data_IF_866810120024
#
_entry.id   IF_866810120024
#
_cell.length_a   1.000
_cell.length_b   1.000
_cell.length_c   1.000
_cell.angle_alpha   90.00
_cell.angle_beta   90.00
_cell.angle_gamma   90.00
#
_symmetry.space_group_name_H-M   'P 1'
#
loop_
_entity.id
_entity.type
_entity.pdbx_description
1 polymer ?
#
# COMPACT_ATOMS: atom_id res chain seq x y z
N UNK A 1 -43.51 0.01 -83.14
CA UNK A 1 -43.25 1.10 -83.39
C UNK A 1 -42.86 2.18 -81.49
N UNK A 2 -41.77 2.33 -81.79
CA UNK A 2 -41.16 3.63 -81.70
C UNK A 2 -41.73 4.45 -81.14
N UNK A 3 -40.88 5.48 -80.63
CA UNK A 3 -39.32 5.54 -80.05
C UNK A 3 -39.41 6.44 -79.02
N UNK A 4 -38.01 6.35 -78.41
CA UNK A 4 -37.35 7.57 -78.03
C UNK A 4 -37.78 8.35 -76.51
N UNK A 5 -37.00 8.75 -75.96
CA UNK A 5 -35.63 9.13 -75.90
C UNK A 5 -34.37 9.70 -74.81
N UNK A 6 -33.36 8.72 -75.02
CA UNK A 6 -32.41 9.02 -74.12
C UNK A 6 -31.50 10.11 -74.08
N UNK A 7 -31.01 10.78 -72.63
CA UNK A 7 -29.68 11.52 -72.76
C UNK A 7 -29.54 12.60 -71.52
N UNK A 8 -28.63 12.28 -70.50
CA UNK A 8 -27.26 11.67 -70.66
C UNK A 8 -26.90 11.70 -69.53
N UNK A 9 -25.82 10.80 -68.64
CA UNK A 9 -24.16 10.83 -69.09
C UNK A 9 -23.92 11.19 -67.39
N UNK A 10 -22.78 10.55 -66.94
CA UNK A 10 -21.55 9.94 -66.91
C UNK A 10 -20.95 8.93 -66.34
N UNK A 11 -20.24 7.96 -66.98
CA UNK A 11 -18.86 7.63 -66.09
C UNK A 11 -18.80 7.40 -64.65
N UNK A 12 -18.30 5.92 -63.85
CA UNK A 12 -17.59 5.19 -63.86
C UNK A 12 -17.25 4.62 -63.30
N UNK A 13 -17.25 3.01 -63.27
CA UNK A 13 -16.37 1.86 -62.44
C UNK A 13 -15.47 1.71 -61.88
N UNK A 14 -15.15 1.85 -60.58
CA UNK A 14 -14.24 1.53 -59.68
C UNK A 14 -14.05 0.65 -58.24
N UNK A 15 -13.13 0.24 -57.84
CA UNK A 15 -13.14 -1.05 -57.31
C UNK A 15 -13.58 -1.49 -56.02
N UNK A 16 -14.69 -2.52 -55.99
CA UNK A 16 -14.49 -3.36 -55.05
C UNK A 16 -13.55 -3.44 -53.64
N UNK A 17 -14.46 -2.78 -52.51
CA UNK A 17 -13.84 -2.86 -51.04
C UNK A 17 -14.54 -3.67 -50.54
N UNK A 18 -14.70 -4.93 -49.92
CA UNK A 18 -15.43 -5.50 -48.68
C UNK A 18 -15.77 -4.78 -47.78
N UNK A 19 -17.04 -5.13 -47.33
CA UNK A 19 -17.89 -4.03 -46.01
C UNK A 19 -17.59 -5.26 -45.15
N UNK A 20 -16.50 -4.76 -43.53
CA UNK A 20 -16.62 -5.93 -43.03
C UNK A 20 -17.54 -5.69 -41.77
N UNK A 21 -18.93 -6.35 -41.71
CA UNK A 21 -19.72 -6.86 -40.47
C UNK A 21 -18.81 -6.68 -39.43
N UNK A 22 -19.11 -5.59 -38.23
CA UNK A 22 -18.65 -5.51 -37.18
C UNK A 22 -19.95 -5.22 -35.91
N UNK A 23 -21.24 -5.33 -36.01
CA UNK A 23 -22.34 -5.07 -35.18
C UNK A 23 -21.85 -6.74 -34.32
N UNK A 24 -21.07 -6.77 -33.91
CA UNK A 24 -21.00 -8.30 -32.98
C UNK A 24 -20.44 -8.05 -31.87
N UNK A 25 -20.90 -7.94 -30.63
CA UNK A 25 -20.19 -7.53 -29.52
C UNK A 25 -19.41 -8.55 -28.67
N UNK A 26 -18.52 -8.02 -28.39
CA UNK A 26 -16.91 -8.33 -28.49
C UNK A 26 -16.10 -7.76 -27.34
N UNK A 27 -15.65 -7.46 -26.34
CA UNK A 27 -15.23 -6.59 -25.32
C UNK A 27 -13.74 -6.41 -25.75
N UNK A 28 -13.23 -7.01 -27.03
CA UNK A 28 -11.75 -6.83 -26.96
C UNK A 28 -11.20 -5.94 -28.09
N UNK A 29 -12.14 -4.75 -28.78
CA UNK A 29 -12.08 -4.45 -30.11
C UNK A 29 -11.79 -2.45 -29.49
N UNK A 30 -11.17 -2.57 -28.04
CA UNK A 30 -11.06 -0.65 -27.98
C UNK A 30 -9.42 -0.24 -28.14
N UNK A 31 -9.30 -1.49 -28.60
CA UNK A 31 -7.09 -1.36 -29.01
C UNK A 31 -6.44 -0.78 -29.72
N UNK A 32 -7.61 0.15 -30.64
CA UNK A 32 -7.32 0.70 -31.85
C UNK A 32 -7.05 2.49 -32.05
N UNK A 33 -7.34 3.26 -30.52
CA UNK A 33 -7.24 4.18 -29.98
C UNK A 33 -6.30 4.51 -28.80
N UNK A 34 -5.19 2.55 -29.00
CA UNK A 34 -3.89 2.62 -28.11
C UNK A 34 -2.88 2.71 -28.23
N UNK A 35 -2.79 3.56 -29.68
CA UNK A 35 -1.26 3.38 -30.92
C UNK A 35 -0.47 4.51 -30.54
N UNK A 36 -1.10 5.55 -29.00
CA UNK A 36 -0.29 7.15 -29.22
C UNK A 36 0.61 7.77 -28.00
N UNK A 37 0.25 6.25 -26.90
CA UNK A 37 1.27 6.97 -25.93
C UNK A 37 2.35 5.65 -25.50
N UNK A 38 3.90 5.84 -25.51
CA UNK A 38 4.59 5.22 -25.37
C UNK A 38 4.32 4.71 -24.10
N UNK A 39 4.20 3.32 -23.85
CA UNK A 39 3.86 2.93 -22.58
C UNK A 39 5.70 2.54 -22.45
N UNK A 40 5.96 3.18 -21.36
CA UNK A 40 8.19 2.80 -20.69
C UNK A 40 7.88 0.87 -20.83
N UNK A 41 8.79 1.04 -21.29
CA UNK A 41 9.03 -0.48 -21.73
C UNK A 41 9.16 -1.09 -20.14
N UNK A 42 8.70 -2.01 -20.35
CA UNK A 42 8.66 -2.87 -18.91
C UNK A 42 7.44 -3.08 -17.98
N UNK A 43 6.19 -2.42 -18.41
CA UNK A 43 5.38 -2.47 -17.73
C UNK A 43 3.97 -2.90 -18.40
N UNK A 44 4.15 -4.78 -17.46
CA UNK A 44 3.00 -5.55 -17.92
C UNK A 44 1.71 -4.70 -18.63
N UNK A 45 0.61 -5.23 -19.32
CA UNK A 45 -0.38 -4.86 -19.96
C UNK A 45 -1.46 -4.46 -18.66
N UNK A 46 -1.57 -5.60 -18.17
CA UNK A 46 -2.48 -5.95 -16.86
C UNK A 46 -2.10 -4.84 -15.96
N UNK A 47 -1.27 -4.32 -15.97
CA UNK A 47 -0.71 -3.13 -14.42
C UNK A 47 -1.06 -2.12 -15.13
N UNK A 48 -1.48 -1.88 -15.93
CA UNK A 48 -1.42 -0.39 -17.01
C UNK A 48 -3.28 -0.54 -16.52
N UNK A 49 -3.97 -1.56 -16.48
CA UNK A 49 -5.74 -1.75 -16.32
C UNK A 49 -5.67 -1.76 -14.47
N UNK A 50 -4.84 -2.11 -13.98
CA UNK A 50 -5.46 -2.25 -12.31
C UNK A 50 -6.37 -1.17 -11.71
N UNK A 51 -7.43 -1.78 -10.86
CA UNK A 51 -8.49 -0.75 -10.50
C UNK A 51 -7.66 -0.06 -9.30
N UNK A 52 -6.52 -0.30 -8.79
CA UNK A 52 -5.83 0.53 -7.73
C UNK A 52 -5.41 1.97 -8.51
N UNK A 53 -4.71 2.07 -9.50
CA UNK A 53 -4.83 3.26 -10.49
C UNK A 53 -5.72 4.10 -10.44
N UNK A 54 -6.97 3.47 -10.22
CA UNK A 54 -8.57 4.09 -10.71
C UNK A 54 -9.03 4.81 -9.57
N UNK A 55 -8.17 4.28 -8.10
CA UNK A 55 -8.76 4.46 -6.66
C UNK A 55 -8.21 6.35 -6.24
N UNK A 56 -9.32 6.58 -5.70
CA UNK A 56 -8.57 8.39 -5.27
C UNK A 56 -7.46 7.76 -4.29
N UNK A 57 -6.50 9.31 -4.65
CA UNK A 57 -5.71 8.70 -3.01
C UNK A 57 -6.03 8.74 -1.99
N UNK A 58 -7.40 9.33 -1.31
CA UNK A 58 -7.57 9.02 0.09
C UNK A 58 -8.34 7.49 0.06
N UNK A 59 -8.74 7.28 -0.95
CA UNK A 59 -9.43 5.52 -0.78
C UNK A 59 -8.37 4.38 -0.58
N UNK A 60 -6.86 5.10 -1.76
CA UNK A 60 -5.69 4.34 -1.30
C UNK A 60 -5.26 4.47 0.52
N UNK A 61 -5.17 5.70 0.57
CA UNK A 61 -4.47 5.83 2.05
C UNK A 61 -5.37 5.16 3.14
N UNK A 62 -6.83 5.09 2.80
CA UNK A 62 -7.73 4.69 3.97
C UNK A 62 -7.57 2.90 4.08
N UNK A 63 -7.21 2.58 2.83
CA UNK A 63 -7.31 0.81 2.35
C UNK A 63 -5.60 0.78 3.15
N UNK A 64 -4.77 1.31 2.78
CA UNK A 64 -3.55 1.21 3.58
C UNK A 64 -3.40 1.28 5.30
N UNK A 65 -4.26 2.02 5.78
CA UNK A 65 -4.42 2.38 7.08
C UNK A 65 -5.12 1.24 7.43
N UNK A 66 -6.24 0.46 7.34
CA UNK A 66 -6.82 -0.62 7.34
C UNK A 66 -6.08 -1.63 7.55
N UNK A 67 -5.25 -1.79 6.52
CA UNK A 67 -4.34 -3.09 6.13
C UNK A 67 -3.08 -3.21 7.14
N UNK A 68 -2.39 -2.05 7.39
CA UNK A 68 -1.62 -1.79 8.43
C UNK A 68 -1.92 -1.35 9.63
N UNK A 69 -3.18 -1.35 10.22
CA UNK A 69 -3.73 -1.47 11.34
C UNK A 69 -4.03 -3.23 11.95
N UNK A 70 -4.83 -3.74 10.43
CA UNK A 70 -4.70 -5.33 10.73
C UNK A 70 -3.14 -6.15 11.40
N UNK A 71 -2.49 -5.85 10.20
CA UNK A 71 -0.84 -6.26 10.40
C UNK A 71 -0.63 -6.07 11.70
N UNK A 72 -0.46 -4.52 11.70
CA UNK A 72 0.37 -4.55 13.08
C UNK A 72 -0.64 -4.68 14.33
N UNK A 73 -2.06 -4.97 14.82
CA UNK A 73 -2.48 -5.86 15.87
C UNK A 73 -1.87 -7.20 15.80
N UNK A 74 -2.15 -7.59 14.71
CA UNK A 74 -1.36 -8.99 14.37
C UNK A 74 0.15 -8.95 14.96
N UNK A 75 1.00 -8.38 14.81
CA UNK A 75 1.88 -8.07 15.06
C UNK A 75 2.46 -8.01 16.79
N UNK A 76 1.84 -7.17 17.01
CA UNK A 76 1.42 -6.60 18.39
C UNK A 76 1.26 -7.84 19.28
N UNK A 77 -0.09 -8.26 18.78
CA UNK A 77 -0.52 -9.55 20.03
C UNK A 77 0.80 -10.50 19.61
N UNK A 78 1.69 -11.19 18.91
CA UNK A 78 2.11 -11.95 18.98
C UNK A 78 3.35 -11.47 19.84
N UNK A 79 4.10 -10.48 19.60
CA UNK A 79 4.89 -9.70 20.70
C UNK A 79 4.39 -10.00 22.22
N UNK A 80 3.36 -9.16 22.27
CA UNK A 80 2.62 -9.84 23.88
C UNK A 80 2.69 -11.03 24.33
N UNK A 81 2.07 -12.03 23.52
CA UNK A 81 2.18 -13.10 24.13
C UNK A 81 3.32 -14.25 24.11
N UNK A 82 4.72 -13.85 23.43
CA UNK A 82 5.53 -14.37 23.56
C UNK A 82 6.68 -13.63 24.03
N UNK A 83 6.61 -12.16 24.29
CA UNK A 83 7.84 -11.07 25.55
C UNK A 83 7.19 -10.68 26.92
N UNK A 84 5.79 -10.47 26.81
CA UNK A 84 5.08 -9.74 27.84
C UNK A 84 4.05 -10.60 28.62
N UNK A 85 3.76 -11.91 28.93
CA UNK A 85 3.43 -12.73 29.48
C UNK A 85 1.98 -12.15 29.17
N UNK A 86 1.15 -11.91 28.50
CA UNK A 86 0.04 -11.63 28.05
C UNK A 86 -0.60 -9.87 28.32
N UNK A 87 0.47 -9.61 28.88
CA UNK A 87 0.46 -7.92 29.08
C UNK A 87 0.42 -7.14 28.90
N UNK A 88 -0.17 -5.65 28.16
CA UNK A 88 0.08 -5.15 27.64
C UNK A 88 0.71 -3.72 28.39
N UNK A 89 0.68 -3.86 29.47
CA UNK A 89 1.19 -2.68 30.17
C UNK A 89 3.11 -2.40 30.04
N UNK A 90 3.68 -3.75 29.51
CA UNK A 90 5.02 -4.01 29.39
C UNK A 90 5.28 -2.67 28.19
N UNK A 91 4.41 -2.74 27.05
CA UNK A 91 4.73 -1.70 26.48
C UNK A 91 4.24 -0.40 25.81
N UNK A 92 2.74 -0.70 26.53
CA UNK A 92 2.48 0.96 27.18
C UNK A 92 1.78 1.09 29.15
N UNK A 93 2.34 1.97 29.66
CA UNK A 93 1.85 1.87 30.51
C UNK A 93 0.67 3.38 31.04
N UNK A 94 -0.01 3.80 29.66
CA UNK A 94 -0.76 4.47 30.39
C UNK A 94 -2.05 4.42 29.18
N UNK A 95 -3.38 4.80 28.89
CA UNK A 95 -4.14 4.52 28.05
C UNK A 95 -3.81 5.91 27.02
N UNK A 96 -3.22 6.75 27.07
CA UNK A 96 -2.71 7.71 25.68
C UNK A 96 -1.89 6.73 25.14
N UNK A 97 -0.63 5.83 25.75
CA UNK A 97 0.19 5.66 25.19
C UNK A 97 0.00 4.70 24.68
N UNK A 98 -1.10 3.61 25.00
CA UNK A 98 -1.43 2.56 24.18
C UNK A 98 -2.14 2.86 23.03
N UNK A 99 -3.18 3.77 22.97
CA UNK A 99 -3.62 4.44 21.95
C UNK A 99 -2.79 4.75 21.04
N UNK A 100 -1.58 5.48 21.39
CA UNK A 100 -0.63 5.74 20.32
C UNK A 100 -0.04 4.97 20.13
N UNK A 101 0.32 3.78 20.27
CA UNK A 101 1.05 2.91 20.15
C UNK A 101 0.16 1.65 19.40
N UNK A 102 -1.15 2.14 18.95
CA UNK A 102 -2.06 1.42 17.96
C UNK A 102 -2.30 1.94 16.50
N UNK A 103 -2.56 3.40 16.90
CA UNK A 103 -3.17 4.03 15.65
C UNK A 103 -1.34 4.83 15.48
N UNK A 104 -0.90 5.46 15.96
CA UNK A 104 0.16 5.66 15.00
C UNK A 104 1.08 4.92 13.48
N UNK A 105 1.77 3.48 14.26
CA UNK A 105 2.37 3.20 13.23
C UNK A 105 1.07 2.95 11.62
N UNK A 106 0.12 2.68 11.85
CA UNK A 106 -0.85 2.73 10.75
C UNK A 106 -1.43 3.87 10.11
N UNK A 107 -0.90 4.77 11.17
CA UNK A 107 -1.43 6.16 10.23
C UNK A 107 -0.02 6.41 9.37
N UNK A 108 0.96 6.63 10.03
CA UNK A 108 2.43 6.48 9.64
C UNK A 108 2.64 6.20 8.38
N UNK A 109 2.44 4.87 8.39
CA UNK A 109 2.17 4.04 6.53
C UNK A 109 1.03 4.19 5.75
N UNK A 110 -0.25 5.02 6.22
CA UNK A 110 -1.26 5.73 5.42
C UNK A 110 -0.27 7.12 4.85
N UNK A 111 0.59 7.76 5.35
CA UNK A 111 1.36 8.72 5.38
C UNK A 111 1.97 8.66 4.48
N UNK A 112 2.75 7.79 4.56
CA UNK A 112 3.69 7.40 3.61
C UNK A 112 3.57 6.82 2.38
N UNK A 113 2.25 5.87 2.59
CA UNK A 113 1.75 5.74 0.92
C UNK A 113 1.03 7.00 0.16
N UNK A 114 0.64 7.80 0.87
CA UNK A 114 -0.14 9.41 0.24
C UNK A 114 0.98 9.63 -0.21
N UNK A 115 2.52 10.22 0.75
CA UNK A 115 3.35 10.98 0.32
C UNK A 115 4.30 10.63 -0.99
N UNK A 116 4.59 8.86 -1.01
CA UNK A 116 5.06 8.52 -2.44
C UNK A 116 4.12 8.02 -3.21
N UNK A 117 2.69 8.30 -3.32
CA UNK A 117 2.34 8.44 -4.51
C UNK A 117 2.60 8.55 -5.87
N UNK A 118 2.94 9.68 -6.12
CA UNK A 118 3.56 9.97 -7.03
C UNK A 118 4.58 9.21 -8.09
N UNK A 119 5.26 8.41 -7.02
CA UNK A 119 6.97 7.67 -7.14
C UNK A 119 6.48 6.89 -7.59
N UNK A 120 5.29 5.76 -6.67
CA UNK A 120 4.93 4.50 -6.59
C UNK A 120 3.74 4.10 -8.16
N UNK A 121 3.06 5.22 -8.67
CA UNK A 121 2.31 4.86 -9.59
C UNK A 121 3.31 4.34 -10.71
N UNK A 122 4.68 5.10 -10.82
CA UNK A 122 5.33 4.87 -11.92
C UNK A 122 6.02 3.06 -11.88
N UNK A 123 6.12 2.13 -10.71
CA UNK A 123 6.80 1.24 -10.33
C UNK A 123 6.07 0.01 -10.60
N UNK A 124 6.08 -1.53 -10.61
CA UNK A 124 6.09 -2.45 -10.60
C UNK A 124 5.27 -2.58 -9.03
N UNK A 125 3.96 -3.01 -9.26
CA UNK A 125 3.62 -3.31 -8.11
C UNK A 125 4.61 -4.07 -7.18
N UNK A 126 5.33 -5.74 -6.79
CA UNK A 126 6.11 -6.13 -5.84
C UNK A 126 7.00 -4.69 -5.41
N UNK A 127 7.58 -3.99 -6.72
CA UNK A 127 8.99 -3.03 -6.13
C UNK A 127 8.12 -1.78 -5.29
N UNK A 128 6.41 -1.52 -5.69
CA UNK A 128 6.01 -0.32 -4.60
C UNK A 128 5.79 -1.45 -2.82
N UNK A 129 5.50 -1.84 -2.76
CA UNK A 129 5.26 -2.77 -1.77
C UNK A 129 6.90 -2.96 -0.63
N UNK A 130 7.97 -3.19 -1.69
CA UNK A 130 9.30 -3.29 -1.21
C UNK A 130 9.71 -1.45 -0.68
N UNK A 131 9.26 -0.29 -1.57
CA UNK A 131 9.30 1.20 -1.10
C UNK A 131 8.70 1.45 -0.39
N UNK A 132 7.45 0.63 0.01
CA UNK A 132 6.63 1.30 1.40
C UNK A 132 7.06 0.70 2.61
N UNK A 133 7.40 -0.79 2.59
CA UNK A 133 8.63 -0.94 3.55
C UNK A 133 9.37 -0.50 4.53
N UNK A 134 10.71 0.12 2.78
CA UNK A 134 11.81 0.50 3.11
C UNK A 134 11.35 2.13 4.01
N UNK A 135 10.49 2.59 3.41
CA UNK A 135 10.36 4.27 3.77
C UNK A 135 9.72 3.85 5.42
N UNK A 136 8.86 3.35 5.46
CA UNK A 136 8.36 2.87 6.68
C UNK A 136 9.78 2.11 8.05
N UNK A 137 10.18 1.72 7.82
CA UNK A 137 12.02 1.25 8.28
C UNK A 137 12.52 2.93 8.45
N UNK A 138 12.84 3.37 7.92
CA UNK A 138 13.36 4.70 6.90
C UNK A 138 12.77 5.92 8.38
N UNK A 139 11.70 5.51 8.23
CA UNK A 139 11.05 6.85 9.05
C UNK A 139 10.49 6.09 10.61
N UNK A 140 10.69 4.79 10.62
CA UNK A 140 10.81 4.50 12.13
C UNK A 140 11.78 4.60 12.97
N UNK A 141 13.19 4.70 11.89
CA UNK A 141 14.68 5.11 12.20
C UNK A 141 14.81 6.20 12.60
N UNK A 142 14.08 7.22 11.94
CA UNK A 142 14.30 8.33 12.43
C UNK A 142 13.65 9.10 13.28
N UNK A 143 12.22 8.63 13.55
CA UNK A 143 11.64 8.95 14.42
C UNK A 143 12.36 8.14 15.48
N UNK A 144 12.68 7.27 15.90
CA UNK A 144 13.50 6.50 17.18
C UNK A 144 14.70 7.75 17.47
N UNK A 145 15.43 8.08 16.57
CA UNK A 145 16.70 8.75 16.75
C UNK A 145 16.45 9.90 17.16
N UNK A 146 15.40 10.69 16.56
CA UNK A 146 14.86 12.45 16.86
C UNK A 146 14.29 11.81 18.37
N UNK A 147 13.62 11.09 18.64
CA UNK A 147 13.22 10.94 20.27
C UNK A 147 14.26 10.62 20.91
N UNK A 148 15.26 9.50 20.71
CA UNK A 148 16.79 9.79 21.74
C UNK A 148 17.31 10.94 21.70
N UNK A 149 17.66 11.94 20.66
CA UNK A 149 18.01 13.35 20.78
C UNK A 149 17.19 13.90 21.84
N UNK A 150 15.69 14.32 21.31
CA UNK A 150 15.04 14.85 22.35
C UNK A 150 15.16 14.05 23.81
N UNK A 151 15.65 13.89 24.53
CA UNK A 151 15.36 12.68 25.67
C UNK A 151 17.19 12.88 26.22
N UNK A 152 17.90 13.19 25.13
CA UNK A 152 19.58 13.11 25.69
C UNK A 152 19.55 14.47 26.08
N UNK A 153 18.72 15.70 25.58
CA UNK A 153 18.74 16.97 26.04
C UNK A 153 18.00 17.28 27.58
N UNK A 154 17.45 16.07 27.61
CA UNK A 154 16.93 15.89 28.74
C UNK A 154 18.00 15.57 30.22
N UNK A 155 19.19 15.22 29.09
CA UNK A 155 19.77 14.26 30.22
C UNK A 155 19.71 12.82 30.80
N UNK A 156 18.34 12.34 30.49
CA UNK A 156 18.32 10.39 29.92
C UNK A 156 19.31 10.21 28.94
N UNK A 157 19.56 8.99 28.86
CA UNK A 157 20.30 8.27 27.89
C UNK A 157 22.20 8.39 27.88
N UNK A 158 23.08 9.15 28.63
CA UNK A 158 24.49 9.44 28.98
C UNK A 158 24.42 8.36 29.90
N UNK A 159 25.33 7.28 29.12
CA UNK A 159 26.14 5.74 30.32
C UNK A 159 26.86 6.27 30.79
N UNK A 160 26.87 6.81 32.07
CA UNK A 160 27.36 7.20 33.33
C UNK A 160 29.37 6.66 32.95
N UNK A 161 30.09 8.07 32.13
CA UNK A 161 31.44 7.70 31.83
C UNK A 161 31.80 7.77 30.78
N UNK A 162 30.82 7.68 29.95
CA UNK A 162 30.66 7.72 28.53
C UNK A 162 30.31 8.92 27.49
N UNK A 163 31.62 9.50 26.35
CA UNK A 163 30.24 11.08 25.87
C UNK A 163 29.48 10.38 25.25
N UNK A 164 28.03 11.19 25.74
CA UNK A 164 26.90 10.80 25.26
C UNK A 164 26.53 10.57 23.47
N UNK A 165 27.42 10.72 22.57
CA UNK A 165 27.41 10.16 21.30
C UNK A 165 27.82 9.51 21.00
N UNK A 166 28.56 8.54 22.00
CA UNK A 166 28.98 6.52 21.47
C UNK A 166 27.81 5.73 22.13
N UNK A 167 27.23 6.67 23.16
CA UNK A 167 25.67 6.00 23.99
C UNK A 167 24.67 6.06 22.90
N UNK A 168 24.02 7.52 22.25
CA UNK A 168 23.50 7.50 21.09
C UNK A 168 23.41 6.49 19.92
N UNK A 169 24.80 6.21 19.35
CA UNK A 169 25.20 5.77 18.04
C UNK A 169 24.86 4.06 18.15
N UNK A 170 25.01 3.69 19.06
CA UNK A 170 24.98 2.13 19.59
C UNK A 170 23.40 2.21 20.31
N UNK A 171 22.41 2.84 20.50
CA UNK A 171 21.00 3.09 20.65
C UNK A 171 20.47 3.25 19.45
N UNK A 172 21.06 3.75 18.00
CA UNK A 172 20.29 3.89 16.95
C UNK A 172 19.98 3.01 16.21
N UNK A 173 21.75 2.14 16.88
CA UNK A 173 21.81 1.04 15.89
C UNK A 173 21.48 0.18 16.18
N UNK A 174 20.83 -0.20 17.52
CA UNK A 174 20.65 -1.22 17.75
C UNK A 174 18.63 -0.93 17.87
N UNK A 175 18.12 0.32 17.69
CA UNK A 175 16.77 0.53 17.41
C UNK A 175 16.84 0.15 15.99
N UNK A 176 17.24 0.26 15.09
CA UNK A 176 17.43 0.33 13.80
C UNK A 176 17.22 -1.44 13.35
N UNK A 177 18.40 -2.24 14.22
CA UNK A 177 18.24 -3.61 14.02
C UNK A 177 17.03 -4.45 14.69
N UNK A 178 16.03 -4.03 15.63
CA UNK A 178 15.06 -3.68 16.21
C UNK A 178 13.47 -3.59 15.29
N UNK A 179 14.15 -2.41 14.60
CA UNK A 179 12.75 -1.82 13.40
C UNK A 179 12.99 -2.51 12.13
N UNK A 180 14.10 -3.24 11.90
CA UNK A 180 14.14 -3.99 10.73
C UNK A 180 12.84 -4.64 10.18
N UNK A 181 12.35 -5.78 10.66
CA UNK A 181 11.00 -5.96 10.36
C UNK A 181 9.53 -5.27 10.37
N UNK A 182 9.78 -4.10 10.54
CA UNK A 182 8.96 -2.82 10.39
C UNK A 182 8.63 -2.75 8.75
N UNK A 183 9.95 -2.72 7.71
CA UNK A 183 10.03 -3.47 6.21
C UNK A 183 8.95 -4.60 6.13
N UNK A 184 8.62 -5.46 6.69
CA UNK A 184 7.88 -6.80 6.50
C UNK A 184 6.62 -6.52 6.28
N UNK A 185 6.41 -5.33 7.95
CA UNK A 185 4.89 -5.32 7.80
C UNK A 185 4.38 -4.28 7.30
N UNK A 186 5.20 -2.94 6.91
CA UNK A 186 4.95 -2.33 5.82
C UNK A 186 4.78 -2.41 4.32
N UNK A 187 5.24 -3.39 4.01
CA UNK A 187 5.23 -4.17 3.02
C UNK A 187 3.87 -5.03 2.28
N UNK A 188 3.98 -5.90 3.33
CA UNK A 188 2.57 -6.75 3.67
C UNK A 188 1.38 -5.64 3.29
N UNK A 189 1.35 -4.73 4.68
CA UNK A 189 0.22 -4.21 4.66
C UNK A 189 -0.07 -2.77 3.13
N UNK A 190 0.87 -3.06 2.46
CA UNK A 190 1.22 -1.98 1.25
C UNK A 190 0.43 -3.77 0.22
N UNK A 191 0.92 -4.40 0.14
CA UNK A 191 0.40 -5.72 -0.83
C UNK A 191 -1.23 -5.92 -0.68
N UNK A 192 -1.48 -6.06 1.10
CA UNK A 192 -3.15 -6.23 1.08
C UNK A 192 -3.86 -5.27 0.91
N UNK A 193 -3.18 -3.89 0.50
CA UNK A 193 -3.81 -2.45 0.38
C UNK A 193 -4.29 -2.52 -1.22
N UNK A 194 -2.86 -2.87 -2.29
CA UNK A 194 -3.11 -2.67 -3.15
C UNK A 194 -3.63 -4.00 -3.99
N UNK A 195 -4.14 -5.61 -2.97
CA UNK A 195 -5.05 -6.61 -3.66
C UNK A 195 -6.44 -6.33 -3.28
N UNK A 196 -7.28 -5.71 -1.90
CA UNK A 196 -8.56 -5.31 -1.57
C UNK A 196 -9.24 -4.67 -2.68
N UNK A 197 -8.72 -3.73 -4.00
CA UNK A 197 -9.31 -3.45 -5.06
C UNK A 197 -10.00 -4.52 -5.68
N UNK A 198 -9.66 -5.54 -6.10
CA UNK A 198 -10.06 -6.88 -6.96
C UNK A 198 -10.87 -7.63 -6.01
N UNK A 199 -12.39 -8.31 -6.85
CA UNK A 199 -12.93 -9.14 -5.99
C UNK A 199 -12.22 -10.35 -5.47
N UNK A 200 -11.75 -10.74 -5.89
CA UNK A 200 -10.77 -11.89 -4.89
C UNK A 200 -10.09 -10.98 -3.94
N UNK A 201 -9.54 -10.22 -3.68
CA UNK A 201 -9.04 -9.52 -2.88
C UNK A 201 -9.46 -8.73 -2.13
N UNK A 202 -10.73 -8.70 -1.87
CA UNK A 202 -11.74 -7.89 -0.66
C UNK A 202 -11.92 -9.08 0.12
N UNK A 203 -11.41 -10.32 -0.47
CA UNK A 203 -12.00 -11.27 0.64
C UNK A 203 -10.92 -11.87 1.81
N UNK A 204 -10.08 -11.57 0.71
CA UNK A 204 -8.42 -11.80 1.49
C UNK A 204 -8.17 -10.44 2.70
N UNK A 205 -8.44 -9.51 1.83
CA UNK A 205 -8.46 -7.89 2.82
C UNK A 205 -9.27 -8.05 4.25
N UNK A 206 -10.79 -8.34 3.71
CA UNK A 206 -12.27 -8.77 5.31
C UNK A 206 -11.64 -9.68 5.75
N UNK A 207 -11.17 -11.00 5.67
CA UNK A 207 -10.52 -12.11 5.90
C UNK A 207 -9.29 -12.01 7.30
N UNK A 208 -8.47 -10.69 6.64
CA UNK A 208 -7.39 -10.23 7.63
C UNK A 208 -7.72 -9.18 8.81
N UNK A 209 -8.95 -8.43 8.58
CA UNK A 209 -9.79 -7.74 8.93
C UNK A 209 -9.73 -8.18 10.33
N UNK A 210 -11.13 -9.25 9.83
CA UNK A 210 -11.76 -10.08 10.34
C UNK A 210 -10.94 -10.87 11.53
N UNK A 211 -10.00 -11.05 11.09
CA UNK A 211 -9.08 -11.93 12.04
C UNK A 211 -8.19 -11.11 13.00
N UNK A 212 -7.91 -10.13 12.34
CA UNK A 212 -7.60 -9.17 13.47
C UNK A 212 -8.30 -8.30 14.34
N UNK A 213 -9.68 -8.42 14.10
CA UNK A 213 -10.39 -8.13 15.11
C UNK A 213 -11.12 -8.89 16.22
N UNK A 214 -11.01 -10.19 15.29
CA UNK A 214 -11.32 -11.68 16.49
C UNK A 214 -10.40 -11.71 17.64
N UNK A 215 -9.25 -11.52 16.84
CA UNK A 215 -7.86 -11.42 17.98
C UNK A 215 -7.88 -10.49 18.79
N UNK A 216 -8.04 -9.41 18.40
CA UNK A 216 -8.23 -8.17 19.56
C UNK A 216 -9.02 -8.36 20.29
N UNK A 217 -10.28 -8.70 20.12
CA UNK A 217 -11.43 -9.20 21.33
C UNK A 217 -11.04 -10.11 22.38
N UNK A 218 -10.93 -10.92 21.75
CA UNK A 218 -10.22 -12.12 22.65
C UNK A 218 -9.17 -11.63 23.73
N UNK A 219 -8.29 -10.66 22.53
CA UNK A 219 -6.70 -10.41 23.93
C UNK A 219 -7.70 -9.28 24.88
N UNK A 220 -8.93 -8.95 24.53
CA UNK A 220 -8.88 -7.18 25.72
C UNK A 220 -9.91 -8.36 26.57
N UNK A 221 -11.10 -9.31 26.12
CA UNK A 221 -11.79 -10.07 27.02
C UNK A 221 -10.56 -10.95 28.08
N UNK A 222 -9.58 -11.59 27.32
CA UNK A 222 -8.44 -11.86 28.26
C UNK A 222 -7.86 -11.39 29.51
N UNK A 223 -7.89 -10.00 29.51
CA UNK A 223 -6.68 -9.02 30.25
C UNK A 223 -7.40 -8.53 30.79
N UNK A 224 -8.89 -8.65 30.79
CA UNK A 224 -10.07 -8.09 31.96
C UNK A 224 -10.55 -8.62 32.54
N UNK A 225 -10.18 -10.40 32.46
CA UNK A 225 -10.73 -11.41 33.49
C UNK A 225 -9.15 -12.37 34.30
#
# INVERSE_FOLDING_TARGET
MSDGGYLGGFQGVGPLVPRPEGLSGDPGRSGENALGRATPVGVNRRDVTHPWLATSTWGRALRVFFSALAVWLLALLVSVLAFADGRLEYFASSVPGAVALLVLPPVGCALLAVALQPWLARLAVPTQSLLVGIAAYVAAVLISAVAQLAWADGGIGCLAGEPCITGFWQTAAFAALILLPAIVLGAIAYAIAHVSVTARGRWAFVGVLALALVVTVVFAVTALT
#
